data_IF_553172583853
#
_entry.id   IF_553172583853
#
_cell.length_a   1.000
_cell.length_b   1.000
_cell.length_c   1.000
_cell.angle_alpha   90.00
_cell.angle_beta   90.00
_cell.angle_gamma   90.00
#
_symmetry.space_group_name_H-M   'P 1'
#
loop_
_entity.id
_entity.type
_entity.pdbx_description
1 polymer ?
#
# COMPACT_ATOMS: atom_id res chain seq x y z
N UNK A 1 22.51 -16.02 13.03
CA UNK A 1 21.16 -16.62 12.25
C UNK A 1 21.40 -17.11 11.02
N UNK A 2 21.95 -17.31 10.31
CA UNK A 2 21.94 -18.18 9.26
C UNK A 2 21.91 -19.47 9.54
N UNK A 3 23.06 -19.72 10.38
CA UNK A 3 23.07 -21.38 11.40
C UNK A 3 22.00 -21.43 11.82
N UNK A 4 21.26 -21.01 11.96
CA UNK A 4 19.68 -20.83 12.84
C UNK A 4 18.69 -20.74 11.49
N UNK A 5 18.89 -20.99 10.35
CA UNK A 5 17.93 -20.51 9.36
C UNK A 5 16.60 -19.61 9.61
N UNK A 6 17.33 -18.74 10.16
CA UNK A 6 16.30 -17.62 10.77
C UNK A 6 16.59 -16.13 10.29
N UNK A 7 15.96 -15.09 9.87
CA UNK A 7 16.47 -13.43 9.74
C UNK A 7 15.76 -12.84 9.17
N UNK A 8 16.15 -11.84 9.31
CA UNK A 8 14.79 -10.54 8.72
C UNK A 8 15.05 -10.62 7.24
N UNK A 9 13.96 -10.22 6.75
CA UNK A 9 13.38 -10.10 5.03
C UNK A 9 14.61 -9.80 4.27
N UNK A 10 15.70 -8.45 4.95
CA UNK A 10 16.47 -7.77 3.98
C UNK A 10 18.00 -9.44 4.23
N UNK A 11 17.90 -10.51 5.15
CA UNK A 11 19.34 -10.95 5.04
C UNK A 11 18.61 -12.37 4.35
N UNK A 12 16.97 -12.60 4.75
CA UNK A 12 16.57 -13.74 3.45
C UNK A 12 16.65 -13.17 2.04
N UNK A 13 16.44 -12.58 1.92
CA UNK A 13 16.72 -11.82 0.21
C UNK A 13 18.05 -11.88 -0.32
N UNK A 14 19.18 -11.44 0.38
CA UNK A 14 20.47 -11.38 0.37
C UNK A 14 21.28 -12.91 -0.04
N UNK A 15 20.71 -13.69 0.92
CA UNK A 15 20.90 -15.62 0.96
C UNK A 15 20.31 -15.82 -0.37
N UNK A 16 18.96 -15.46 -0.56
CA UNK A 16 18.28 -15.88 -1.61
C UNK A 16 19.15 -15.31 -3.14
N UNK A 17 19.48 -14.57 -2.82
CA UNK A 17 20.20 -13.94 -4.50
C UNK A 17 21.56 -14.70 -4.72
N UNK A 18 22.30 -14.94 -3.29
CA UNK A 18 23.51 -16.00 -3.14
C UNK A 18 23.59 -17.29 -3.61
N UNK A 19 22.19 -17.64 -3.45
CA UNK A 19 21.71 -19.49 -3.76
C UNK A 19 20.92 -19.39 -4.99
N UNK A 20 20.98 -18.56 -6.06
CA UNK A 20 19.65 -18.24 -6.55
C UNK A 20 20.07 -19.21 -7.90
N UNK A 21 21.62 -19.81 -8.12
CA UNK A 21 21.96 -21.05 -9.10
C UNK A 21 22.04 -22.11 -8.54
N UNK A 22 22.01 -22.52 -7.61
CA UNK A 22 21.54 -23.59 -6.83
C UNK A 22 19.91 -23.83 -7.14
N UNK A 23 18.78 -22.65 -7.13
CA UNK A 23 17.66 -22.97 -7.20
C UNK A 23 17.39 -23.09 -8.99
N UNK A 24 17.63 -22.65 -9.56
CA UNK A 24 17.46 -22.45 -11.03
C UNK A 24 17.89 -24.21 -11.54
N UNK A 25 19.47 -24.88 -10.93
CA UNK A 25 19.58 -26.17 -10.98
C UNK A 25 18.74 -27.07 -10.59
N UNK A 26 18.39 -26.48 -9.55
CA UNK A 26 16.91 -27.64 -8.97
C UNK A 26 15.45 -27.59 -9.43
N UNK A 27 15.99 -26.53 -10.12
CA UNK A 27 13.95 -26.01 -10.88
C UNK A 27 13.69 -26.03 -12.19
N UNK A 28 14.76 -26.92 -13.09
CA UNK A 28 15.12 -26.64 -14.43
C UNK A 28 13.61 -26.79 -15.26
N UNK A 29 12.73 -28.25 -14.77
CA UNK A 29 11.07 -27.86 -15.12
C UNK A 29 10.29 -27.00 -14.75
N UNK A 30 10.46 -26.37 -14.01
CA UNK A 30 9.53 -25.43 -13.61
C UNK A 30 9.43 -24.27 -13.91
N UNK A 31 8.15 -23.63 -14.55
CA UNK A 31 8.10 -22.50 -15.35
C UNK A 31 7.97 -21.44 -14.27
N UNK A 32 8.20 -20.45 -14.63
CA UNK A 32 8.36 -19.09 -13.52
C UNK A 32 7.71 -17.88 -14.35
N UNK A 33 6.71 -17.26 -13.82
CA UNK A 33 5.77 -16.62 -14.41
C UNK A 33 5.37 -15.68 -13.77
N UNK A 34 6.20 -14.45 -13.53
CA UNK A 34 6.20 -13.18 -12.75
C UNK A 34 5.17 -12.29 -13.49
N UNK A 35 4.35 -11.56 -12.84
CA UNK A 35 2.90 -10.82 -13.22
C UNK A 35 2.75 -9.35 -12.29
N UNK A 36 2.78 -8.21 -12.39
CA UNK A 36 1.70 -6.99 -11.62
C UNK A 36 2.87 -6.45 -10.50
N UNK A 37 3.94 -6.37 -10.93
CA UNK A 37 5.52 -6.10 -10.07
C UNK A 37 5.67 -4.22 -10.67
N UNK A 38 5.81 -3.96 -9.89
CA UNK A 38 6.02 -2.46 -10.06
C UNK A 38 7.99 -1.86 -9.61
N UNK A 39 7.81 -1.50 -8.70
CA UNK A 39 9.00 -1.29 -7.83
C UNK A 39 9.90 -2.30 -7.23
N UNK A 40 11.13 -2.23 -7.60
CA UNK A 40 11.86 -3.97 -7.09
C UNK A 40 12.83 -3.06 -6.03
N UNK A 41 12.86 -3.94 -5.13
CA UNK A 41 14.63 -3.97 -4.58
C UNK A 41 15.30 -4.56 -5.55
N UNK A 42 16.62 -4.19 -5.02
CA UNK A 42 17.76 -4.78 -5.81
C UNK A 42 18.08 -6.35 -5.61
N UNK A 43 18.00 -7.09 -4.70
CA UNK A 43 17.58 -8.73 -4.57
C UNK A 43 16.37 -9.10 -4.97
N UNK A 44 15.60 -8.28 -5.45
CA UNK A 44 14.38 -8.99 -5.99
C UNK A 44 15.03 -8.90 -7.67
N UNK A 45 14.85 -7.72 -8.20
CA UNK A 45 15.34 -7.38 -9.30
C UNK A 45 16.61 -8.31 -10.13
N UNK A 46 17.89 -8.96 -8.79
CA UNK A 46 18.56 -9.94 -9.17
C UNK A 46 17.92 -11.02 -9.45
N UNK A 47 17.27 -11.34 -8.63
CA UNK A 47 16.78 -12.80 -8.01
C UNK A 47 15.65 -13.23 -9.61
N UNK A 48 14.72 -11.85 -10.46
CA UNK A 48 14.19 -12.07 -11.26
C UNK A 48 14.84 -12.64 -12.54
N UNK A 49 15.95 -11.44 -12.31
CA UNK A 49 16.43 -11.31 -13.85
C UNK A 49 17.34 -12.86 -14.18
N UNK A 50 17.89 -13.58 -13.09
CA UNK A 50 18.26 -14.50 -13.73
C UNK A 50 17.17 -15.79 -13.46
N UNK A 51 16.31 -15.75 -12.85
CA UNK A 51 14.89 -16.62 -13.46
C UNK A 51 15.12 -16.72 -14.35
N UNK A 52 14.31 -15.15 -15.32
CA UNK A 52 14.08 -14.97 -16.35
C UNK A 52 15.07 -15.23 -17.59
N UNK A 53 16.26 -15.39 -17.26
CA UNK A 53 17.61 -15.70 -18.04
C UNK A 53 17.57 -17.05 -18.76
N UNK A 54 16.12 -17.85 -17.56
CA UNK A 54 16.77 -19.30 -17.40
C UNK A 54 15.33 -19.91 -17.69
N UNK A 55 14.38 -19.54 -18.55
CA UNK A 55 12.88 -20.08 -19.19
C UNK A 55 11.94 -19.67 -18.24
N UNK A 56 12.08 -18.32 -17.46
CA UNK A 56 11.30 -17.85 -16.65
C UNK A 56 10.32 -16.27 -17.27
N UNK A 57 9.18 -15.77 -17.38
CA UNK A 57 8.91 -15.18 -18.17
C UNK A 57 8.37 -13.66 -17.17
N UNK A 58 8.27 -12.32 -17.51
CA UNK A 58 7.74 -11.78 -16.98
C UNK A 58 6.96 -10.68 -17.53
N UNK A 59 6.01 -10.46 -16.85
CA UNK A 59 4.82 -9.60 -17.54
C UNK A 59 4.60 -8.12 -16.67
N UNK A 60 4.63 -6.94 -17.64
CA UNK A 60 4.17 -5.57 -17.05
C UNK A 60 3.07 -5.13 -17.12
N UNK A 61 2.01 -5.05 -15.79
CA UNK A 61 0.83 -4.04 -15.93
C UNK A 61 1.09 -2.86 -16.15
N UNK A 62 1.61 -2.47 -17.45
CA UNK A 62 1.97 -1.13 -18.33
C UNK A 62 0.96 -0.40 -19.66
N UNK A 63 0.45 0.78 -19.21
CA UNK A 63 -0.48 1.03 -20.11
C UNK A 63 0.80 1.55 -21.49
N UNK A 64 0.67 1.62 -22.78
CA UNK A 64 1.65 2.01 -23.85
C UNK A 64 1.50 3.72 -24.23
N UNK A 65 0.93 4.30 -23.09
CA UNK A 65 0.98 6.16 -23.21
C UNK A 65 1.53 6.31 -22.05
N UNK A 66 1.75 5.51 -21.13
CA UNK A 66 2.95 6.27 -19.66
C UNK A 66 4.29 5.45 -19.94
N UNK A 67 4.43 4.46 -21.17
CA UNK A 67 5.90 4.31 -21.53
C UNK A 67 6.96 5.27 -22.39
N UNK A 68 5.73 6.21 -23.42
CA UNK A 68 5.78 6.74 -24.11
C UNK A 68 5.53 8.62 -23.72
N UNK A 69 5.36 8.15 -22.46
CA UNK A 69 5.26 9.78 -21.79
C UNK A 69 6.81 10.18 -21.37
N UNK A 70 6.96 11.43 -21.10
CA UNK A 70 8.12 11.67 -20.66
C UNK A 70 7.89 12.10 -19.14
N UNK A 71 6.23 12.95 -19.41
CA UNK A 71 6.14 13.75 -17.91
C UNK A 71 5.47 13.05 -16.84
N UNK A 72 5.22 11.31 -17.51
CA UNK A 72 4.68 10.85 -16.40
C UNK A 72 5.36 9.56 -15.73
N UNK A 73 5.37 9.88 -14.44
CA UNK A 73 6.13 9.39 -13.56
C UNK A 73 5.71 7.51 -13.53
N UNK A 74 4.58 7.20 -14.14
CA UNK A 74 3.87 5.83 -13.46
C UNK A 74 4.89 4.83 -14.02
N UNK A 75 5.70 5.34 -15.24
CA UNK A 75 6.48 3.92 -15.50
C UNK A 75 8.01 4.03 -15.27
N UNK A 76 7.95 5.20 -14.11
CA UNK A 76 8.97 5.20 -13.84
C UNK A 76 10.88 4.19 -13.67
N UNK A 77 9.99 2.82 -12.91
CA UNK A 77 10.35 1.57 -12.62
C UNK A 77 10.60 1.07 -13.84
N UNK A 78 9.53 0.69 -14.27
CA UNK A 78 9.59 -0.38 -16.10
C UNK A 78 10.39 0.30 -17.00
N UNK A 79 10.45 1.66 -16.99
CA UNK A 79 10.90 2.16 -18.45
C UNK A 79 12.77 1.73 -18.01
N UNK A 80 12.98 1.90 -16.53
CA UNK A 80 14.81 1.48 -16.26
C UNK A 80 14.35 0.22 -16.03
N UNK A 81 13.68 -0.73 -16.58
CA UNK A 81 14.10 -2.48 -16.35
C UNK A 81 14.15 -2.62 -17.87
N UNK A 82 13.50 -2.12 -18.52
CA UNK A 82 13.13 -2.43 -20.35
C UNK A 82 14.51 -1.91 -20.46
N UNK A 83 15.12 -0.70 -20.33
CA UNK A 83 16.66 -0.19 -21.14
C UNK A 83 17.46 -0.71 -20.52
N UNK A 84 17.41 -1.01 -19.00
CA UNK A 84 19.01 -1.76 -18.30
C UNK A 84 18.99 -3.20 -18.54
N UNK A 85 18.16 -3.85 -17.88
CA UNK A 85 17.86 -5.16 -18.15
C UNK A 85 18.78 -6.17 -19.08
N UNK A 86 19.53 -6.63 -19.09
CA UNK A 86 20.79 -7.55 -20.71
C UNK A 86 19.68 -8.64 -20.89
N UNK A 87 18.58 -8.87 -20.14
CA UNK A 87 16.84 -9.94 -20.81
C UNK A 87 16.46 -8.88 -22.31
N UNK A 88 16.04 -7.82 -22.21
CA UNK A 88 15.69 -7.16 -22.90
C UNK A 88 16.68 -6.58 -23.86
N UNK A 89 18.20 -6.83 -24.27
CA UNK A 89 18.66 -6.09 -25.25
C UNK A 89 18.42 -7.38 -26.24
N UNK A 90 17.80 -8.39 -25.52
CA UNK A 90 17.83 -9.73 -26.89
C UNK A 90 16.24 -10.17 -27.10
N UNK A 91 15.44 -9.46 -26.12
CA UNK A 91 14.09 -9.88 -26.16
C UNK A 91 13.32 -8.94 -26.45
N UNK A 92 12.08 -8.35 -27.13
CA UNK A 92 11.12 -7.40 -27.12
C UNK A 92 9.96 -7.48 -26.24
N UNK A 93 9.60 -6.16 -25.72
CA UNK A 93 8.18 -5.93 -24.59
C UNK A 93 7.57 -6.10 -25.66
N UNK A 94 6.09 -7.03 -25.47
CA UNK A 94 5.17 -6.62 -26.14
C UNK A 94 4.31 -5.92 -25.53
N UNK A 95 3.65 -4.98 -25.96
CA UNK A 95 2.87 -3.85 -24.92
C UNK A 95 1.09 -4.21 -25.47
N UNK A 96 0.60 -4.56 -24.45
CA UNK A 96 -0.74 -4.82 -24.91
C UNK A 96 -2.10 -3.49 -24.53
N UNK A 97 -1.62 -3.11 -23.26
CA UNK A 97 -2.47 -2.22 -22.97
C UNK A 97 -2.47 -0.97 -23.62
N UNK A 98 -3.29 -0.32 -24.24
CA UNK A 98 -3.27 1.28 -24.73
C UNK A 98 -4.61 2.02 -24.16
N UNK A 99 -5.41 1.48 -23.46
CA UNK A 99 -6.95 1.71 -22.66
C UNK A 99 -6.38 3.66 -21.88
N UNK A 100 -5.96 4.02 -21.49
CA UNK A 100 -5.10 5.01 -21.26
C UNK A 100 -6.42 6.20 -21.41
N UNK A 101 -5.77 6.10 -22.89
CA UNK A 101 -6.58 7.03 -23.90
C UNK A 101 -7.59 6.97 -24.25
N UNK A 102 -8.46 5.96 -24.34
CA UNK A 102 -10.17 5.63 -24.07
C UNK A 102 -10.72 6.55 -23.13
N UNK A 103 -12.09 7.01 -23.98
CA UNK A 103 -12.64 7.97 -23.51
C UNK A 103 -13.67 7.57 -22.14
N UNK A 104 -13.37 8.53 -20.86
CA UNK A 104 -13.46 8.63 -19.71
C UNK A 104 -14.69 9.50 -18.82
N UNK A 105 -15.68 9.33 -18.31
CA UNK A 105 -16.20 10.27 -17.98
C UNK A 105 -15.77 10.66 -16.46
N UNK A 106 -15.18 12.39 -16.95
CA UNK A 106 -14.92 12.71 -15.20
C UNK A 106 -15.91 13.85 -14.91
N UNK A 107 -16.30 13.97 -13.62
CA UNK A 107 -17.16 14.72 -13.10
C UNK A 107 -16.20 15.20 -12.05
N UNK A 108 -16.02 16.37 -11.76
CA UNK A 108 -15.40 17.25 -10.48
C UNK A 108 -16.46 17.84 -10.13
N UNK A 109 -16.55 17.87 -8.66
CA UNK A 109 -17.71 17.95 -7.88
C UNK A 109 -16.79 19.03 -6.41
N UNK A 110 -17.30 20.51 -6.76
CA UNK A 110 -16.69 21.32 -5.66
C UNK A 110 -17.43 21.23 -4.48
N UNK A 111 -17.19 21.26 -3.12
CA UNK A 111 -17.83 21.16 -2.21
C UNK A 111 -17.17 22.16 -0.99
N UNK A 112 -17.65 22.59 0.00
CA UNK A 112 -16.88 22.95 1.33
C UNK A 112 -16.24 22.01 2.21
N UNK A 113 -15.43 22.52 2.11
CA UNK A 113 -14.45 22.05 3.30
C UNK A 113 -14.71 20.58 3.42
N UNK A 114 -13.79 19.77 3.76
CA UNK A 114 -13.30 18.22 3.76
C UNK A 114 -14.31 17.57 4.30
N UNK A 115 -15.16 18.06 5.22
CA UNK A 115 -16.70 17.52 5.53
C UNK A 115 -17.22 16.80 4.48
N UNK A 116 -17.53 18.19 4.13
CA UNK A 116 -18.49 18.16 3.01
C UNK A 116 -17.78 17.53 1.89
N UNK A 117 -17.07 16.99 1.58
CA UNK A 117 -16.23 15.88 0.25
C UNK A 117 -16.84 14.61 0.75
N UNK A 118 -16.65 14.63 1.84
CA UNK A 118 -16.94 13.04 2.41
C UNK A 118 -18.58 12.66 2.91
N UNK A 119 -19.19 13.52 2.74
CA UNK A 119 -20.98 13.62 3.08
C UNK A 119 -21.36 13.22 1.30
N UNK A 120 -20.84 14.06 0.85
CA UNK A 120 -20.69 14.04 -0.66
C UNK A 120 -20.76 12.38 -1.54
N UNK A 121 -19.36 11.90 -1.10
CA UNK A 121 -19.09 10.61 -1.20
C UNK A 121 -20.04 9.48 -0.50
N UNK A 122 -20.64 9.51 0.43
CA UNK A 122 -21.45 8.57 1.30
C UNK A 122 -23.14 8.81 0.63
N UNK A 123 -23.31 10.12 -0.07
CA UNK A 123 -24.68 10.16 -0.75
C UNK A 123 -24.66 9.67 -2.25
N UNK A 124 -23.70 9.93 -3.00
CA UNK A 124 -23.03 9.08 -3.87
C UNK A 124 -23.17 7.68 -3.57
N UNK A 125 -22.85 7.04 -2.53
CA UNK A 125 -22.99 5.68 -2.39
C UNK A 125 -24.21 5.04 -2.46
N UNK A 126 -24.51 5.73 -1.92
CA UNK A 126 -26.31 6.12 -1.14
C UNK A 126 -27.39 5.75 -2.43
N UNK A 127 -26.77 6.60 -3.20
CA UNK A 127 -27.74 6.63 -4.83
C UNK A 127 -27.31 5.15 -5.56
N UNK A 128 -26.42 4.78 -5.43
CA UNK A 128 -25.65 3.68 -6.57
C UNK A 128 -26.32 2.46 -6.26
N UNK A 129 -26.20 1.25 -7.41
CA UNK A 129 -26.52 -0.51 -6.99
C UNK A 129 -25.31 -0.96 -6.83
N UNK A 130 -25.84 -1.38 -5.40
CA UNK A 130 -25.24 -2.42 -4.82
C UNK A 130 -23.74 -3.21 -6.20
N UNK A 131 -24.30 -3.24 -7.24
CA UNK A 131 -23.00 -4.39 -8.39
C UNK A 131 -22.27 -2.68 -8.70
N UNK A 132 -22.20 -1.79 -8.67
CA UNK A 132 -21.69 -0.63 -8.67
C UNK A 132 -20.51 -0.22 -7.57
N UNK A 133 -20.97 -0.50 -5.90
CA UNK A 133 -20.47 -0.48 -5.17
C UNK A 133 -18.79 -1.29 -4.80
N UNK A 134 -20.08 -2.56 -5.40
CA UNK A 134 -18.81 -4.05 -5.26
C UNK A 134 -17.19 -3.48 -6.37
N UNK A 135 -17.65 -2.50 -7.62
CA UNK A 135 -16.59 -2.34 -7.87
C UNK A 135 -16.00 -1.15 -7.61
N UNK A 136 -16.57 -0.01 -6.58
CA UNK A 136 -16.21 1.31 -6.36
C UNK A 136 -14.93 1.13 -5.67
N UNK A 137 -13.57 2.40 -6.10
CA UNK A 137 -12.72 2.44 -5.50
C UNK A 137 -12.18 4.14 -4.76
N UNK A 138 -12.29 4.41 -3.67
CA UNK A 138 -12.33 5.21 -2.95
C UNK A 138 -11.10 5.66 -2.61
N UNK A 139 -10.15 6.87 -3.18
CA UNK A 139 -8.85 6.98 -2.77
C UNK A 139 -8.78 8.31 -2.16
N UNK A 140 -8.16 8.41 -1.11
CA UNK A 140 -8.33 9.74 -0.05
C UNK A 140 -6.92 10.65 -0.12
N UNK A 141 -6.88 11.55 -0.58
CA UNK A 141 -5.57 12.18 -1.02
C UNK A 141 -5.32 13.10 0.23
N UNK A 142 -5.98 13.23 1.39
CA UNK A 142 -5.96 13.57 2.49
C UNK A 142 -6.56 12.22 3.39
N UNK A 143 -4.87 11.29 4.35
CA UNK A 143 -5.60 10.22 5.16
C UNK A 143 -6.24 10.52 6.54
N UNK A 144 -6.12 11.73 6.66
CA UNK A 144 -7.08 12.51 8.04
C UNK A 144 -8.71 11.90 7.77
N UNK A 145 -8.68 11.74 5.90
CA UNK A 145 -10.52 11.68 6.09
C UNK A 145 -10.80 10.69 6.19
N UNK A 146 -9.76 9.11 6.50
CA UNK A 146 -10.73 7.92 6.68
C UNK A 146 -11.92 7.63 7.38
N UNK A 147 -11.76 8.23 8.81
CA UNK A 147 -12.55 8.04 9.78
C UNK A 147 -13.52 8.94 9.57
N UNK A 148 -13.67 9.81 9.20
CA UNK A 148 -14.80 10.43 8.90
C UNK A 148 -15.77 9.74 7.58
N UNK A 149 -15.24 9.47 6.53
CA UNK A 149 -15.42 8.99 5.84
C UNK A 149 -16.21 7.54 5.98
N UNK A 150 -15.58 6.63 6.52
CA UNK A 150 -16.02 5.23 7.32
C UNK A 150 -17.24 5.36 7.84
N UNK A 151 -17.92 6.97 8.69
CA UNK A 151 -18.89 7.33 9.00
C UNK A 151 -20.05 7.77 8.05
N UNK A 152 -19.61 8.33 7.22
CA UNK A 152 -20.65 8.57 6.01
C UNK A 152 -20.77 7.19 5.06
N UNK A 153 -20.37 6.50 5.23
CA UNK A 153 -20.54 5.14 4.30
C UNK A 153 -21.82 5.07 4.76
N UNK A 154 -23.01 4.50 3.53
CA UNK A 154 -24.70 3.91 3.92
C UNK A 154 -24.56 2.52 4.39
N UNK A 155 -25.22 1.73 5.33
CA UNK A 155 -25.55 0.66 5.89
C UNK A 155 -25.58 -0.26 4.75
N UNK A 156 -26.05 -0.01 3.86
CA UNK A 156 -26.26 -0.91 2.56
C UNK A 156 -24.58 -1.38 2.08
N UNK A 157 -23.69 -0.83 2.46
CA UNK A 157 -22.28 -1.15 2.25
C UNK A 157 -21.76 -2.06 2.82
N UNK A 158 -22.01 -3.08 2.78
CA UNK A 158 -21.90 -4.43 4.26
C UNK A 158 -20.31 -4.70 4.65
N UNK A 159 -19.36 -4.54 3.39
CA UNK A 159 -17.80 -4.68 3.43
C UNK A 159 -17.34 -3.72 2.45
N UNK A 160 -16.17 -3.02 3.53
CA UNK A 160 -14.93 -2.29 2.95
C UNK A 160 -13.88 -3.05 3.22
N UNK A 161 -12.80 -2.46 2.56
CA UNK A 161 -11.72 -3.14 2.27
C UNK A 161 -10.61 -1.59 2.38
N UNK A 162 -10.18 -1.62 3.62
CA UNK A 162 -8.93 -0.21 4.07
C UNK A 162 -7.84 -0.90 3.83
N UNK A 163 -7.21 0.13 2.85
CA UNK A 163 -5.62 -0.90 2.43
C UNK A 163 -5.11 0.22 3.28
N UNK A 164 -5.18 1.48 4.01
CA UNK A 164 -4.43 2.38 4.42
C UNK A 164 -4.49 2.33 5.81
N UNK A 165 -2.77 2.79 6.57
CA UNK A 165 -2.56 2.58 7.62
C UNK A 165 -3.61 3.68 8.76
N UNK A 166 -4.14 3.24 10.08
CA UNK A 166 -4.23 4.47 10.94
C UNK A 166 -3.32 4.67 11.62
N UNK A 167 -2.78 5.94 12.18
CA UNK A 167 -1.95 6.49 13.32
C UNK A 167 -2.13 6.06 14.31
N UNK A 168 -1.63 5.50 14.77
CA UNK A 168 -1.71 4.60 16.58
C UNK A 168 -2.03 6.09 17.49
N UNK A 169 -1.20 7.02 17.08
CA UNK A 169 -1.59 8.09 17.49
C UNK A 169 -2.71 8.93 17.87
N UNK A 170 -3.54 8.76 16.77
CA UNK A 170 -4.36 9.38 16.77
C UNK A 170 -5.51 8.33 17.38
N UNK A 171 -5.60 7.70 18.35
CA UNK A 171 -6.54 6.47 18.68
C UNK A 171 -6.33 6.87 20.19
N UNK A 172 -7.72 6.95 21.09
CA UNK A 172 -8.02 6.99 22.52
C UNK A 172 -7.01 5.64 23.58
N UNK A 173 -6.81 4.70 22.93
CA UNK A 173 -5.91 3.94 23.50
C UNK A 173 -4.24 4.82 23.44
N UNK A 174 -3.81 4.89 22.54
CA UNK A 174 -2.42 6.33 22.47
C UNK A 174 -2.63 6.96 23.75
N UNK A 175 -3.84 7.82 23.41
CA UNK A 175 -4.13 8.80 24.68
C UNK A 175 -4.08 8.55 25.75
N UNK A 176 -4.87 7.59 26.28
CA UNK A 176 -4.58 6.94 27.19
C UNK A 176 -3.54 6.54 28.03
N UNK A 177 -2.27 5.26 27.38
CA UNK A 177 -1.19 5.00 27.42
C UNK A 177 -0.09 6.37 27.63
N UNK A 178 -0.60 7.31 26.98
CA UNK A 178 0.32 8.76 26.65
C UNK A 178 0.67 9.37 27.92
N UNK A 179 -1.05 9.43 28.65
CA UNK A 179 -1.61 10.12 29.99
C UNK A 179 -1.04 9.07 31.00
N UNK A 180 -0.86 7.67 31.07
CA UNK A 180 -0.69 6.83 32.15
C UNK A 180 1.30 7.44 32.24
N UNK A 181 1.67 6.99 31.09
CA UNK A 181 3.62 7.27 30.94
C UNK A 181 3.87 8.34 31.56
N UNK A 182 3.51 9.77 31.09
CA UNK A 182 3.23 11.42 31.89
C UNK A 182 3.53 11.00 33.30
N UNK A 183 2.81 10.49 33.97
CA UNK A 183 2.35 10.18 35.34
C UNK A 183 3.77 9.79 35.49
N UNK A 184 4.37 8.57 35.27
CA UNK A 184 5.48 8.42 35.54
C UNK A 184 6.84 8.69 35.10
N UNK A 185 7.02 9.60 34.05
CA UNK A 185 7.82 9.83 33.40
C UNK A 185 8.77 10.94 34.34
N UNK A 186 8.50 11.64 35.46
CA UNK A 186 9.49 11.74 36.52
C UNK A 186 9.82 11.00 37.79
N UNK A 187 10.82 10.63 38.06
CA UNK A 187 11.40 10.36 39.37
C UNK A 187 10.46 11.06 40.28
N UNK A 188 9.95 11.78 40.57
CA UNK A 188 8.95 12.10 42.03
C UNK A 188 8.42 11.82 42.59
N UNK A 189 8.53 12.03 44.11
CA UNK A 189 8.23 11.48 45.33
C UNK A 189 6.31 11.84 45.55
N UNK A 190 5.86 12.26 44.60
CA UNK A 190 4.65 12.69 44.44
C UNK A 190 4.23 13.23 42.70
N UNK A 191 2.78 12.64 42.88
CA UNK A 191 2.15 12.64 41.56
C UNK A 191 1.44 14.21 41.03
N UNK A 192 1.61 14.89 40.11
CA UNK A 192 1.43 16.07 39.69
C UNK A 192 -0.45 15.69 39.14
N UNK A 193 -1.12 16.84 40.25
CA UNK A 193 -2.91 16.04 40.16
C UNK A 193 -3.86 16.48 39.07
N UNK A 194 -3.16 17.11 38.27
CA UNK A 194 -3.56 17.56 36.85
C UNK A 194 -3.49 16.39 36.04
N UNK A 195 -2.30 15.12 36.11
CA UNK A 195 -2.07 14.11 35.10
C UNK A 195 -2.99 12.89 36.05
N UNK A 196 -3.23 12.64 37.11
CA UNK A 196 -4.25 11.79 37.61
C UNK A 196 -5.65 12.30 36.98
N UNK A 197 -6.09 13.39 37.29
CA UNK A 197 -7.36 14.02 36.61
C UNK A 197 -7.68 13.86 35.25
N UNK A 198 -6.79 13.77 34.56
CA UNK A 198 -6.90 13.82 32.96
C UNK A 198 -7.20 12.21 32.54
N UNK A 199 -5.98 11.47 33.55
CA UNK A 199 -6.32 10.12 33.35
C UNK A 199 -7.36 9.31 33.70
N UNK A 200 -8.17 9.96 34.41
CA UNK A 200 -9.19 9.52 35.89
C UNK A 200 -10.52 9.51 34.54
N UNK A 201 -10.43 10.82 34.03
CA UNK A 201 -11.73 11.54 32.88
C UNK A 201 -11.44 10.81 31.96
N UNK A 202 -10.79 9.91 31.58
CA UNK A 202 -10.37 9.19 29.95
C UNK A 202 -11.26 8.47 30.02
N UNK A 203 -12.08 8.44 28.66
CA UNK A 203 -13.17 7.69 28.41
C UNK A 203 -13.20 5.90 28.38
N UNK A 204 -11.76 5.52 28.69
CA UNK A 204 -11.65 4.08 28.65
C UNK A 204 -11.77 3.86 30.56
N UNK A 205 -11.47 4.74 31.23
CA UNK A 205 -11.29 4.40 32.11
C UNK A 205 -12.99 4.89 33.41
N UNK A 206 -13.69 6.03 32.43
CA UNK A 206 -15.04 6.28 32.93
C UNK A 206 -15.94 5.96 31.86
N UNK A 207 -16.51 4.86 31.71
CA UNK A 207 -17.56 4.66 30.67
C UNK A 207 -18.78 5.67 31.05
N UNK A 208 -19.49 6.11 29.91
CA UNK A 208 -20.33 7.18 30.08
C UNK A 208 -21.57 6.40 30.09
#
# INVERSE_FOLDING_TARGET
LIEKRRGYQGLIYREAVDRIQNYIENSLNTKHIFIGFNALSNSESEIIQEIINNNGKIYWDIDKSYLNSEYNNASLFIKSYLNNWPYYKKNNQEIISDNYRNKKNIQVIGTPKNIGQVKYVGELLRSMNINNINNTAIVLADERMLIPLINSIPTKVENINVTMGYPLKNSNIYSFFYQYLQIHSKNQSSFYYKHLLSLWSHELITPI
#
